data_IF_367946948274
#
_entry.id   IF_367946948274
#
_cell.length_a   1.000
_cell.length_b   1.000
_cell.length_c   1.000
_cell.angle_alpha   90.00
_cell.angle_beta   90.00
_cell.angle_gamma   90.00
#
_symmetry.space_group_name_H-M   'P 1'
#
loop_
_entity.id
_entity.type
_entity.pdbx_description
1 polymer ?
#
# COMPACT_ATOMS: atom_id res chain seq x y z
N UNK A 1 10.85 9.18 8.43
CA UNK A 1 9.40 9.68 8.78
C UNK A 1 9.17 10.27 7.66
N UNK A 2 8.21 9.97 7.23
CA UNK A 2 7.50 10.78 5.93
C UNK A 2 6.97 12.03 6.22
N UNK A 3 7.15 13.10 5.58
CA UNK A 3 6.11 14.00 5.85
C UNK A 3 4.90 14.35 5.14
N UNK A 4 3.99 14.79 6.36
CA UNK A 4 2.06 14.92 5.76
C UNK A 4 2.09 15.50 5.05
N UNK A 5 1.79 15.39 3.43
CA UNK A 5 0.99 16.26 2.85
C UNK A 5 1.97 16.50 1.55
N UNK A 6 2.86 15.34 1.46
CA UNK A 6 3.54 15.24 0.39
C UNK A 6 2.52 13.61 -0.57
N UNK A 7 2.69 13.83 -1.71
CA UNK A 7 1.83 13.18 -2.51
C UNK A 7 3.03 11.85 -3.01
N UNK A 8 3.25 10.80 -3.04
CA UNK A 8 4.41 10.00 -3.17
C UNK A 8 4.38 9.10 -4.17
N UNK A 9 4.74 8.58 -5.01
CA UNK A 9 4.54 7.53 -5.33
C UNK A 9 4.85 6.00 -5.19
N UNK A 10 3.61 5.30 -5.13
CA UNK A 10 3.67 3.53 -4.60
C UNK A 10 3.43 2.76 -5.57
N UNK A 11 4.94 2.05 -6.02
CA UNK A 11 4.88 0.60 -6.85
C UNK A 11 3.52 -0.09 -6.60
N UNK A 12 2.80 -0.54 -7.58
CA UNK A 12 1.66 -1.53 -6.91
C UNK A 12 2.54 -2.78 -8.12
N UNK A 13 2.07 -4.07 -7.14
CA UNK A 13 3.33 -5.20 -7.35
C UNK A 13 2.19 -6.53 -7.77
N UNK A 14 0.99 -6.28 -7.54
CA UNK A 14 -0.13 -7.12 -7.91
C UNK A 14 -1.61 -6.37 -8.78
N UNK A 15 -1.51 -6.14 -10.05
CA UNK A 15 -1.92 -5.20 -10.64
C UNK A 15 -3.48 -5.53 -11.32
N UNK A 16 -3.51 -6.61 -11.21
CA UNK A 16 -4.28 -7.80 -11.27
C UNK A 16 -5.51 -8.09 -9.99
N UNK A 17 -5.14 -7.58 -8.62
CA UNK A 17 -5.61 -7.09 -7.51
C UNK A 17 -6.98 -7.00 -7.83
N UNK A 18 -8.13 -6.99 -7.31
CA UNK A 18 -9.41 -6.07 -7.06
C UNK A 18 -8.76 -4.46 -6.55
N UNK A 19 -7.99 -4.54 -5.46
CA UNK A 19 -7.54 -3.12 -4.69
C UNK A 19 -7.09 -2.15 -5.91
N UNK A 20 -6.66 -2.30 -6.74
CA UNK A 20 -5.94 -1.57 -7.97
C UNK A 20 -6.58 -1.77 -9.11
N UNK A 21 -7.90 -2.15 -9.27
CA UNK A 21 -8.47 -2.50 -10.43
C UNK A 21 -8.90 -0.82 -11.22
N UNK A 22 -8.94 -0.65 -12.49
CA UNK A 22 -8.71 0.63 -13.08
C UNK A 22 -7.44 1.77 -12.83
N UNK A 23 -6.72 1.00 -12.01
CA UNK A 23 -5.37 2.04 -11.56
C UNK A 23 -4.17 1.49 -12.29
N UNK A 24 -3.28 2.02 -12.21
CA UNK A 24 -1.74 2.69 -13.10
C UNK A 24 -0.77 1.62 -12.33
N UNK A 25 -0.08 0.95 -12.78
CA UNK A 25 0.81 0.21 -11.82
C UNK A 25 2.06 1.21 -10.86
N UNK A 26 1.81 2.29 -10.98
CA UNK A 26 2.01 2.86 -9.86
C UNK A 26 0.90 4.61 -9.67
N UNK A 27 0.52 4.53 -8.11
CA UNK A 27 -0.63 5.12 -7.94
C UNK A 27 0.18 6.35 -7.04
N UNK A 28 -0.21 7.15 -6.67
CA UNK A 28 0.39 8.69 -6.02
C UNK A 28 -1.01 8.67 -4.78
N UNK A 29 -0.03 8.97 -3.76
CA UNK A 29 -0.86 9.02 -1.98
C UNK A 29 -0.22 9.57 -1.34
N UNK A 30 -1.17 10.14 -0.08
CA UNK A 30 -0.80 11.04 0.97
C UNK A 30 0.12 9.82 2.24
N UNK A 31 1.48 9.83 1.79
CA UNK A 31 2.16 8.76 3.12
C UNK A 31 2.00 9.94 4.16
N UNK A 32 1.45 9.67 5.17
CA UNK A 32 1.41 10.18 6.73
C UNK A 32 1.42 9.43 7.89
N UNK A 33 1.96 8.31 7.68
CA UNK A 33 2.11 7.34 8.82
C UNK A 33 3.77 7.41 9.32
N UNK A 34 3.62 7.55 10.86
CA UNK A 34 4.30 7.64 11.91
C UNK A 34 5.48 6.25 12.01
N UNK A 35 4.74 4.76 11.93
CA UNK A 35 5.40 3.34 12.02
C UNK A 35 4.81 3.02 10.31
N UNK A 36 5.98 1.69 10.51
CA UNK A 36 5.64 0.79 9.81
C UNK A 36 5.60 -0.45 9.85
N UNK A 37 4.91 -1.41 9.07
CA UNK A 37 5.19 -3.00 9.23
C UNK A 37 6.26 -2.95 8.90
N UNK A 38 7.18 -3.82 10.03
CA UNK A 38 8.49 -4.05 9.16
C UNK A 38 8.59 -5.85 9.01
N UNK A 39 7.27 -6.33 9.21
CA UNK A 39 7.53 -8.19 8.55
C UNK A 39 5.98 -8.28 7.94
N UNK A 40 5.69 -8.77 6.96
CA UNK A 40 5.00 -8.93 6.28
C UNK A 40 4.25 -10.61 6.68
N UNK A 41 2.90 -10.76 7.37
CA UNK A 41 2.35 -11.83 8.21
C UNK A 41 1.92 -13.07 6.88
N UNK A 42 2.80 -13.91 7.61
CA UNK A 42 2.66 -15.10 6.98
C UNK A 42 1.33 -15.27 6.24
N UNK A 43 -0.02 -15.27 7.09
CA UNK A 43 -1.23 -15.23 6.10
C UNK A 43 -1.38 -13.92 5.12
N UNK A 44 -0.73 -13.00 5.06
CA UNK A 44 -0.98 -11.79 3.94
C UNK A 44 0.05 -11.95 2.61
N UNK A 45 -0.29 -11.51 1.58
CA UNK A 45 0.47 -11.13 0.52
C UNK A 45 0.70 -9.92 0.14
N UNK A 46 2.05 -9.29 -0.31
CA UNK A 46 2.51 -8.17 -0.40
C UNK A 46 1.63 -7.48 -1.67
N UNK A 47 0.51 -6.56 -1.68
CA UNK A 47 0.40 -5.83 -3.35
C UNK A 47 1.16 -4.33 -3.46
N UNK A 48 1.35 -3.85 -2.84
CA UNK A 48 2.03 -2.29 -2.72
C UNK A 48 3.52 -2.18 -2.25
N UNK A 49 4.87 -1.52 -3.04
CA UNK A 49 5.68 -1.25 -1.99
C UNK A 49 6.58 0.31 -2.38
N UNK A 50 7.27 0.88 -1.60
CA UNK A 50 8.40 1.74 -1.82
C UNK A 50 9.86 1.33 -1.43
N UNK A 51 10.96 2.19 -2.10
CA UNK A 51 11.71 1.42 -1.05
C UNK A 51 12.45 2.34 0.24
N UNK A 52 11.19 3.23 0.06
CA UNK A 52 11.29 3.37 1.55
C UNK A 52 10.82 3.15 2.91
N UNK A 53 9.55 2.44 2.28
CA UNK A 53 8.31 1.23 3.32
C UNK A 53 8.03 0.23 2.44
N UNK A 54 8.35 -0.94 2.59
CA UNK A 54 8.38 -2.00 1.49
C UNK A 54 6.57 -2.64 1.53
N UNK A 55 5.93 -2.13 2.91
CA UNK A 55 4.45 -2.72 3.20
C UNK A 55 3.55 -1.90 2.78
N UNK A 56 3.66 -0.98 1.90
CA UNK A 56 2.58 0.10 1.55
C UNK A 56 0.93 -0.81 1.54
N UNK A 57 0.85 -1.85 0.81
CA UNK A 57 -0.72 -2.12 0.82
C UNK A 57 -0.32 -3.73 0.63
N UNK A 58 -1.35 -4.75 1.45
CA UNK A 58 -1.06 -6.14 1.83
C UNK A 58 -2.54 -6.77 1.92
N UNK A 59 -2.92 -8.06 1.52
CA UNK A 59 -4.15 -8.74 1.71
C UNK A 59 -4.07 -9.95 1.94
N UNK A 60 -4.70 -10.10 3.42
CA UNK A 60 -5.23 -11.49 3.08
C UNK A 60 -5.62 -12.68 2.67
N UNK A 61 -4.40 -13.72 2.37
CA UNK A 61 -4.95 -14.57 1.21
C UNK A 61 -6.12 -15.56 0.85
N UNK A 62 -7.57 -15.08 1.92
CA UNK A 62 -8.51 -16.26 1.79
C UNK A 62 -9.37 -15.26 2.35
N UNK A 63 -9.21 -14.19 3.23
CA UNK A 63 -10.51 -13.82 3.34
C UNK A 63 -10.42 -11.66 3.28
N UNK A 64 -11.53 -11.74 2.91
CA UNK A 64 -11.47 -9.81 2.21
C UNK A 64 -11.12 -8.97 2.97
N UNK A 65 -9.76 -8.93 3.38
CA UNK A 65 -9.10 -8.13 4.52
C UNK A 65 -8.19 -7.31 3.38
N UNK A 66 -7.57 -6.22 4.14
CA UNK A 66 -7.11 -5.48 3.10
C UNK A 66 -6.28 -4.41 4.20
N UNK A 67 -4.87 -4.02 4.25
CA UNK A 67 -4.57 -3.13 4.86
C UNK A 67 -3.22 -2.29 3.87
N UNK A 68 -3.99 -0.94 4.29
CA UNK A 68 -3.16 0.10 3.35
C UNK A 68 -2.11 0.85 4.57
N UNK A 69 -0.95 1.54 4.33
CA UNK A 69 -0.23 2.26 5.09
C UNK A 69 -0.96 3.80 4.60
N UNK A 70 -1.76 4.19 3.67
CA UNK A 70 -1.87 5.47 3.20
C UNK A 70 -3.47 5.73 3.42
N UNK A 71 -4.05 6.54 3.54
CA UNK A 71 -5.82 7.18 3.91
C UNK A 71 -5.98 6.84 1.98
N UNK A 72 -6.75 6.14 1.54
CA UNK A 72 -7.63 6.03 0.39
C UNK A 72 -8.27 6.81 0.20
N UNK A 73 -8.66 7.91 1.12
CA UNK A 73 -9.76 8.57 0.69
C UNK A 73 -9.27 10.30 0.89
N UNK A 74 -8.51 10.50 0.19
CA UNK A 74 -7.75 11.61 0.64
C UNK A 74 -8.13 12.08 -1.20
N UNK A 75 -8.79 12.90 -1.16
CA UNK A 75 -9.12 13.77 -2.29
C UNK A 75 -8.08 14.90 -3.06
#
# INVERSE_FOLDING_TARGET
MLRRGEYLPVKVLKRDDPLFEGLNGTIIVDEGHYCEIKWLPAEFELLASTDECIIQAMRHKSRPLYGVQFPPNIR
#
